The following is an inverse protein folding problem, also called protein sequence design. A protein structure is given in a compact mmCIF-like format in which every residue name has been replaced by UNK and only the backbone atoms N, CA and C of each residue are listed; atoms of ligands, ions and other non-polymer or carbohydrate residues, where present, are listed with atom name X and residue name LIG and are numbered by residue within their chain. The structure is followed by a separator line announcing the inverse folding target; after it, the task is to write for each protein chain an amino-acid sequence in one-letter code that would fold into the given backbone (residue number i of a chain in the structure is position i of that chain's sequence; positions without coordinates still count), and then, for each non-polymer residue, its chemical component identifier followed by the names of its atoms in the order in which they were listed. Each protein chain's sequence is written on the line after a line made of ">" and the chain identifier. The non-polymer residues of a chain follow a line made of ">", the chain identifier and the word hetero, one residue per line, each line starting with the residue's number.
data_IF_564302334268
#
_entry.id   IF_564302334268
#
_cell.length_a   1.000
_cell.length_b   1.000
_cell.length_c   1.000
_cell.angle_alpha   90.00
_cell.angle_beta   90.00
_cell.angle_gamma   90.00
#
_symmetry.space_group_name_H-M   'P 1'
#
loop_
_entity.id
_entity.type
_entity.pdbx_description
1 polymer ?
#
# COMPACT_ATOMS: atom_id res chain seq x y z
N UNK A 1 -11.69 0.33 28.41
CA UNK A 1 -11.77 0.02 27.05
C UNK A 1 -11.01 1.12 25.73
N UNK A 2 -10.32 0.50 25.00
CA UNK A 2 -9.76 1.35 24.09
C UNK A 2 -10.73 1.27 23.17
N UNK A 3 -11.55 2.28 22.59
CA UNK A 3 -12.62 2.67 20.95
C UNK A 3 -11.60 3.38 20.42
N UNK A 4 -12.00 2.81 19.25
CA UNK A 4 -11.26 3.47 17.93
C UNK A 4 -12.19 3.71 17.11
N UNK A 5 -12.39 4.85 16.36
CA UNK A 5 -13.14 5.07 15.06
C UNK A 5 -12.77 5.03 13.56
N UNK A 6 -13.10 4.10 12.59
CA UNK A 6 -12.64 3.51 11.86
C UNK A 6 -13.36 3.88 10.66
N UNK A 7 -13.61 5.22 9.47
CA UNK A 7 -14.32 5.05 8.50
C UNK A 7 -13.61 4.80 7.09
N UNK A 8 -14.20 3.63 7.12
CA UNK A 8 -13.94 2.56 5.92
C UNK A 8 -15.28 2.80 4.42
N UNK A 9 -15.02 2.84 3.13
CA UNK A 9 -15.39 2.82 1.83
C UNK A 9 -14.46 2.58 0.89
N UNK A 10 -15.33 2.36 -0.40
CA UNK A 10 -14.48 2.52 -1.69
C UNK A 10 -14.12 3.85 -1.98
N UNK A 11 -13.00 4.06 -3.36
CA UNK A 11 -12.42 4.97 -3.51
C UNK A 11 -13.43 6.00 -4.24
N UNK A 12 -12.77 7.04 -3.82
CA UNK A 12 -13.87 8.24 -4.42
C UNK A 12 -15.30 8.73 -3.83
N UNK A 13 -15.77 8.16 -2.74
CA UNK A 13 -17.11 8.01 -1.74
C UNK A 13 -17.13 9.53 -0.83
N UNK A 14 -15.94 9.94 -1.05
CA UNK A 14 -16.21 10.97 -0.06
C UNK A 14 -15.24 11.38 1.43
N UNK A 15 -14.85 10.02 1.64
CA UNK A 15 -14.38 9.40 3.22
C UNK A 15 -13.71 10.36 3.99
N UNK A 16 -12.42 10.61 2.97
CA UNK A 16 -11.53 12.61 3.05
C UNK A 16 -12.13 13.58 3.55
N UNK A 17 -13.09 14.15 3.06
CA UNK A 17 -14.06 15.29 2.98
C UNK A 17 -14.77 15.07 4.16
N UNK A 18 -15.48 13.81 4.46
CA UNK A 18 -16.11 13.76 5.58
C UNK A 18 -15.43 13.41 7.15
N UNK A 19 -13.89 13.05 6.78
CA UNK A 19 -13.38 13.00 8.04
C UNK A 19 -13.18 14.26 8.35
N UNK A 20 -12.75 14.67 7.18
CA UNK A 20 -12.04 16.30 7.54
C UNK A 20 -13.18 17.21 8.17
N UNK A 21 -14.42 17.42 7.41
CA UNK A 21 -15.45 18.15 8.19
C UNK A 21 -15.77 17.46 9.50
N UNK A 22 -15.67 16.16 9.90
CA UNK A 22 -15.41 15.52 11.23
C UNK A 22 -14.60 16.12 12.56
N UNK A 23 -13.17 16.05 11.95
CA UNK A 23 -12.31 16.71 12.58
C UNK A 23 -12.33 18.26 12.86
N UNK A 24 -12.69 18.77 12.38
CA UNK A 24 -12.56 20.23 11.81
C UNK A 24 -12.80 21.19 13.45
N UNK A 25 -13.76 20.64 13.99
CA UNK A 25 -13.85 21.43 15.60
C UNK A 25 -13.57 20.29 16.45
N UNK A 26 -13.12 19.15 16.69
CA UNK A 26 -12.67 17.85 17.47
C UNK A 26 -11.08 17.93 17.65
N UNK A 27 -10.93 17.54 18.71
CA UNK A 27 -9.91 17.22 19.27
C UNK A 27 -8.96 15.94 18.75
N UNK A 28 -9.02 16.08 17.51
CA UNK A 28 -8.66 14.51 16.78
C UNK A 28 -7.63 14.46 15.51
N UNK A 29 -7.24 13.29 15.44
CA UNK A 29 -6.00 12.76 14.10
C UNK A 29 -6.03 11.76 13.20
N UNK A 30 -5.98 11.91 12.10
CA UNK A 30 -6.27 11.25 11.29
C UNK A 30 -5.28 10.33 10.84
N UNK A 31 -5.37 9.20 10.69
CA UNK A 31 -4.40 8.09 10.43
C UNK A 31 -5.02 7.42 8.98
N UNK A 32 -4.30 7.92 7.89
CA UNK A 32 -4.68 7.25 6.63
C UNK A 32 -4.66 5.89 6.51
N UNK A 33 -5.32 5.03 5.79
CA UNK A 33 -5.57 3.49 5.62
C UNK A 33 -5.35 3.61 4.06
N UNK A 34 -4.57 4.32 3.44
CA UNK A 34 -5.02 4.28 2.06
C UNK A 34 -3.59 3.81 1.52
N UNK A 35 -3.03 2.36 0.61
CA UNK A 35 -1.75 1.91 0.67
C UNK A 35 -1.40 2.38 -0.94
N UNK A 36 -2.39 3.69 -0.96
CA UNK A 36 -1.39 4.39 -2.30
C UNK A 36 -0.63 6.26 -2.26
N UNK A 37 -1.58 6.49 -0.76
CA UNK A 37 -1.75 7.66 -0.31
C UNK A 37 -0.12 7.60 0.55
N UNK A 38 0.37 6.66 1.08
CA UNK A 38 2.10 6.60 1.54
C UNK A 38 2.69 7.23 0.83
N UNK A 39 2.71 7.69 -0.78
CA UNK A 39 4.09 7.50 -1.50
C UNK A 39 4.17 9.08 -1.80
N UNK A 40 5.13 9.84 -1.82
CA UNK A 40 5.74 10.76 -2.18
C UNK A 40 5.58 10.96 -3.60
N UNK A 41 4.68 12.27 -3.85
CA UNK A 41 5.13 12.84 -5.42
C UNK A 41 3.53 11.92 -5.96
N UNK A 42 2.90 10.86 -5.65
CA UNK A 42 1.85 10.46 -6.62
C UNK A 42 0.44 11.22 -6.00
N UNK A 43 0.67 12.61 -6.47
CA UNK A 43 -0.81 13.02 -5.55
C UNK A 43 -2.52 12.76 -6.60
N UNK A 44 -1.84 13.35 -7.81
CA UNK A 44 -3.26 12.71 -9.16
C UNK A 44 -4.02 11.44 -8.81
N UNK A 45 -3.04 10.54 -9.53
CA UNK A 45 -3.69 9.27 -9.24
C UNK A 45 -3.93 8.33 -7.97
N UNK A 46 -3.78 9.25 -7.06
CA UNK A 46 -4.33 8.75 -5.96
C UNK A 46 -5.19 9.07 -5.02
N UNK A 47 -5.72 10.45 -5.30
CA UNK A 47 -7.04 10.98 -4.95
C UNK A 47 -6.43 11.69 -3.45
N UNK A 48 -5.26 12.25 -3.35
CA UNK A 48 -4.52 12.46 -2.06
C UNK A 48 -4.82 13.98 -1.66
N UNK A 49 -5.45 13.92 -0.05
CA UNK A 49 -6.02 15.29 -0.02
C UNK A 49 -5.03 16.77 -0.30
N UNK A 50 -5.27 17.49 -0.50
CA UNK A 50 -4.49 19.06 -1.01
C UNK A 50 -4.05 19.74 0.18
N UNK A 51 -2.94 20.68 0.50
CA UNK A 51 -2.81 21.01 1.13
C UNK A 51 -3.56 21.76 1.85
N UNK A 52 -4.56 22.65 1.53
CA UNK A 52 -5.14 23.20 2.00
C UNK A 52 -6.44 21.99 3.27
N UNK A 53 -6.47 20.80 2.53
CA UNK A 53 -7.41 19.42 3.54
C UNK A 53 -6.78 19.52 4.39
N UNK A 54 -5.23 18.80 3.78
CA UNK A 54 -4.14 18.82 4.93
C UNK A 54 -3.98 19.91 6.59
N UNK A 55 -4.42 20.53 5.97
CA UNK A 55 -3.89 21.82 6.98
C UNK A 55 -5.24 22.28 7.97
N UNK A 56 -6.36 21.49 7.48
CA UNK A 56 -7.42 21.70 8.47
C UNK A 56 -7.60 20.48 9.84
N UNK A 57 -7.31 19.28 9.27
CA UNK A 57 -6.81 18.35 10.31
C UNK A 57 -5.28 17.53 10.56
N UNK A 58 -4.59 16.96 11.62
CA UNK A 58 -3.48 16.15 11.07
C UNK A 58 -4.09 15.35 10.41
N UNK A 59 -3.15 14.73 9.01
CA UNK A 59 -3.35 13.40 8.95
C UNK A 59 -1.93 13.00 8.90
N UNK A 60 -1.53 11.73 9.21
CA UNK A 60 -0.70 10.98 9.20
C UNK A 60 -0.64 9.79 8.20
N UNK A 61 0.60 9.14 8.12
CA UNK A 61 0.54 7.94 6.88
C UNK A 61 0.35 8.66 5.21
N UNK A 62 0.55 9.75 5.19
CA UNK A 62 0.27 10.83 3.96
C UNK A 62 1.74 11.06 3.51
N UNK A 63 2.28 10.42 2.74
CA UNK A 63 3.75 10.78 2.24
C UNK A 63 4.69 10.93 2.81
N UNK A 64 4.91 9.36 3.22
CA UNK A 64 5.68 8.42 3.66
C UNK A 64 7.29 8.36 3.46
N UNK A 65 6.91 7.52 2.23
CA UNK A 65 7.62 6.77 1.75
C UNK A 65 8.33 7.30 0.42
N UNK A 66 9.04 7.26 -0.48
CA UNK A 66 9.36 6.94 -1.64
C UNK A 66 8.78 6.06 -2.41
N UNK A 67 8.07 6.20 -3.93
CA UNK A 67 7.56 5.13 -4.83
C UNK A 67 8.35 4.03 -5.26
N UNK A 68 9.66 4.17 -4.67
CA UNK A 68 11.12 2.93 -4.49
C UNK A 68 11.00 2.51 -3.29
N UNK A 69 10.34 2.77 -2.13
CA UNK A 69 10.54 1.87 -1.09
C UNK A 69 9.24 1.28 -1.27
N UNK A 70 9.41 0.00 -0.25
CA UNK A 70 8.29 -1.11 0.23
C UNK A 70 7.85 -0.92 1.35
N UNK A 71 6.06 -0.80 1.46
CA UNK A 71 5.44 -0.65 2.53
C UNK A 71 4.55 -1.63 2.31
N UNK A 72 4.72 -2.48 3.68
CA UNK A 72 3.88 -3.89 3.85
C UNK A 72 2.56 -3.13 5.00
N UNK A 73 1.50 -4.41 4.89
CA UNK A 73 0.61 -4.63 5.82
C UNK A 73 1.15 -4.48 7.07
N UNK A 74 2.35 -4.75 7.70
CA UNK A 74 2.78 -5.17 8.56
C UNK A 74 3.30 -3.89 9.24
N UNK A 75 4.09 -2.97 8.59
CA UNK A 75 4.16 -1.98 8.63
C UNK A 75 3.81 -0.80 8.82
N UNK A 76 2.13 -0.89 7.83
CA UNK A 76 0.76 -0.06 8.30
C UNK A 76 0.91 -0.38 9.53
N UNK A 77 0.15 -2.15 9.71
CA UNK A 77 -0.46 -1.85 11.38
C UNK A 77 0.95 -2.04 12.55
N UNK A 78 1.70 -1.86 12.84
CA UNK A 78 2.99 -1.23 13.52
C UNK A 78 2.76 0.26 13.40
N UNK A 79 2.85 0.72 12.46
CA UNK A 79 2.80 2.33 12.35
C UNK A 79 1.86 2.95 13.07
N UNK A 80 0.10 2.45 12.46
CA UNK A 80 -0.88 2.69 12.98
C UNK A 80 -1.06 2.79 14.79
N UNK A 81 -0.74 1.40 15.21
CA UNK A 81 -0.76 1.29 16.42
C UNK A 81 0.18 1.94 17.65
N UNK A 82 1.77 2.38 16.87
CA UNK A 82 2.14 3.18 17.16
C UNK A 82 1.97 4.85 17.64
N UNK A 83 0.92 5.63 16.54
CA UNK A 83 0.54 6.53 16.18
C UNK A 83 -0.81 6.66 16.81
N UNK A 84 -1.90 5.42 17.09
CA UNK A 84 -2.93 5.46 18.18
C UNK A 84 -2.50 6.09 19.40
N UNK A 85 -1.44 5.35 19.85
CA UNK A 85 -0.87 5.56 21.37
C UNK A 85 -0.43 6.67 21.37
N UNK A 86 0.31 7.46 20.56
CA UNK A 86 0.78 8.44 20.85
C UNK A 86 0.09 9.82 20.49
N UNK A 87 -1.18 10.01 19.67
CA UNK A 87 -2.26 10.67 19.93
C UNK A 87 -3.08 10.45 21.02
N UNK A 88 -3.45 9.73 21.49
CA UNK A 88 -3.87 9.56 23.27
C UNK A 88 -3.12 10.29 23.63
N UNK A 89 -2.01 9.85 23.96
CA UNK A 89 -1.06 10.74 24.95
C UNK A 89 -1.00 12.19 24.78
N UNK A 90 -1.24 12.58 23.58
CA UNK A 90 -1.80 14.16 23.29
C UNK A 90 -2.48 14.26 23.93
N UNK A 91 -3.49 13.65 24.29
CA UNK A 91 -4.95 13.64 24.67
C UNK A 91 -6.02 13.90 23.86
N UNK A 92 -5.19 13.84 22.62
CA UNK A 92 -6.39 13.31 21.35
C UNK A 92 -7.08 12.54 21.13
N UNK A 93 -8.17 12.54 19.94
CA UNK A 93 -8.75 11.05 19.55
C UNK A 93 -8.27 10.83 18.29
N UNK A 94 -7.79 9.27 18.31
CA UNK A 94 -7.28 9.11 16.62
C UNK A 94 -8.66 8.13 15.88
N UNK A 95 -8.03 8.79 14.73
CA UNK A 95 -9.14 8.54 13.91
C UNK A 95 -8.77 7.65 12.96
N UNK A 96 -9.15 6.13 12.20
CA UNK A 96 -8.26 5.76 10.80
C UNK A 96 -9.32 5.69 9.72
N UNK A 97 -9.31 6.52 8.71
CA UNK A 97 -9.59 6.73 7.24
C UNK A 97 -8.94 5.73 6.43
N UNK A 98 -10.25 5.33 5.35
CA UNK A 98 -9.12 4.66 4.19
C UNK A 98 -9.78 3.97 3.51
N UNK A 99 -9.64 3.38 2.66
CA UNK A 99 -10.23 1.67 1.56
C UNK A 99 -9.36 0.68 1.80
N UNK A 100 -8.29 0.62 2.13
CA UNK A 100 -7.29 -0.92 2.20
C UNK A 100 -8.29 -2.01 2.80
N UNK A 101 -8.94 -2.57 2.71
CA UNK A 101 -9.37 -3.78 3.64
C UNK A 101 -7.98 -4.96 4.22
N UNK A 102 -7.31 -4.70 3.40
CA UNK A 102 -6.46 -5.43 4.40
C UNK A 102 -5.77 -4.82 5.22
N UNK A 103 -5.61 -3.41 5.36
CA UNK A 103 -4.72 -2.39 6.20
C UNK A 103 -5.63 -2.33 7.65
N UNK A 104 -6.59 -2.31 7.34
CA UNK A 104 -7.77 -2.14 8.16
C UNK A 104 -7.79 -3.27 9.00
N UNK A 105 -7.91 -4.84 8.49
CA UNK A 105 -8.39 -6.02 8.62
C UNK A 105 -6.57 -6.36 9.75
N UNK A 106 -5.76 -5.94 9.44
CA UNK A 106 -4.28 -6.11 9.69
C UNK A 106 -4.63 -5.63 10.89
N UNK A 107 -4.30 -4.10 11.08
CA UNK A 107 -4.83 -3.39 12.79
C UNK A 107 -6.05 -3.62 13.22
N UNK A 108 -7.47 -4.36 13.05
CA UNK A 108 -8.76 -4.78 13.70
C UNK A 108 -8.25 -5.91 14.71
N UNK A 109 -7.53 -7.26 13.58
CA UNK A 109 -7.57 -8.01 14.50
C UNK A 109 -5.64 -8.10 15.09
N UNK A 110 -5.09 -7.44 14.91
CA UNK A 110 -3.89 -6.93 15.62
C UNK A 110 -3.04 -8.37 14.99
N UNK A 111 -2.81 -8.96 13.76
CA UNK A 111 -2.00 -9.81 13.00
C UNK A 111 -0.46 -9.58 13.73
N UNK A 112 -0.05 -10.55 14.07
CA UNK A 112 1.03 -11.09 14.50
C UNK A 112 1.62 -11.63 13.16
N UNK A 113 2.40 -10.38 12.29
CA UNK A 113 3.33 -11.07 11.40
C UNK A 113 4.74 -11.48 11.73
N UNK A 114 5.17 -13.18 11.30
CA UNK A 114 6.00 -13.79 11.19
C UNK A 114 7.14 -12.81 10.87
N UNK A 115 8.07 -12.64 12.16
CA UNK A 115 9.43 -11.27 11.15
C UNK A 115 10.34 -12.35 9.81
N UNK A 116 9.27 -12.46 8.77
CA UNK A 116 9.97 -13.29 7.82
C UNK A 116 10.36 -12.49 6.69
N UNK A 117 11.62 -12.03 6.58
CA UNK A 117 12.45 -11.47 5.36
C UNK A 117 11.68 -12.34 3.96
N UNK A 118 11.44 -11.22 2.89
CA UNK A 118 11.01 -11.73 1.70
C UNK A 118 12.81 -12.56 1.25
N UNK A 119 12.90 -13.97 0.97
CA UNK A 119 14.19 -13.81 -0.29
C UNK A 119 14.39 -13.94 -1.22
N UNK A 120 15.04 -13.48 -1.91
CA UNK A 120 15.06 -12.82 -3.31
C UNK A 120 14.86 -13.59 -3.98
N UNK A 121 16.46 -14.70 -3.62
CA UNK A 121 16.82 -15.84 -4.46
C UNK A 121 15.19 -16.70 -4.86
N UNK A 122 14.49 -16.98 -3.67
CA UNK A 122 13.69 -17.69 -3.81
C UNK A 122 12.12 -17.37 -5.04
N UNK A 123 12.31 -15.88 -4.85
CA UNK A 123 11.80 -15.90 -5.40
C UNK A 123 11.84 -15.06 -6.46
N UNK A 124 13.15 -15.03 -7.28
CA UNK A 124 13.60 -15.36 -8.56
C UNK A 124 13.81 -16.92 -9.56
N UNK A 125 13.91 -17.81 -8.50
CA UNK A 125 13.82 -19.44 -8.49
C UNK A 125 12.34 -19.13 -9.42
N UNK A 126 10.91 -18.82 -8.25
CA UNK A 126 9.74 -19.21 -8.53
C UNK A 126 9.35 -18.10 -9.46
N UNK A 127 9.79 -17.07 -9.69
CA UNK A 127 9.52 -16.42 -11.01
C UNK A 127 10.13 -16.84 -12.42
N UNK A 128 11.20 -17.68 -12.39
CA UNK A 128 11.67 -18.37 -13.35
C UNK A 128 10.84 -19.55 -13.65
N UNK A 129 10.51 -20.14 -12.52
CA UNK A 129 9.97 -21.20 -12.94
C UNK A 129 8.51 -21.16 -13.24
N UNK A 130 7.65 -20.39 -13.18
CA UNK A 130 6.63 -19.81 -13.65
C UNK A 130 6.78 -19.40 -15.01
N UNK A 131 7.53 -18.70 -15.46
CA UNK A 131 7.61 -18.17 -16.50
C UNK A 131 7.92 -19.49 -17.99
N UNK A 132 9.18 -20.57 -17.08
CA UNK A 132 8.89 -21.78 -18.03
C UNK A 132 7.45 -22.12 -18.18
N UNK A 133 7.28 -22.53 -17.26
CA UNK A 133 5.87 -23.55 -17.36
C UNK A 133 4.77 -22.60 -18.00
N UNK A 134 4.73 -21.21 -17.87
CA UNK A 134 3.96 -20.22 -18.89
C UNK A 134 3.94 -20.71 -20.08
N UNK A 135 5.83 -20.69 -20.46
CA UNK A 135 5.95 -20.67 -21.83
C UNK A 135 5.34 -22.02 -22.41
N UNK A 136 5.12 -23.39 -21.49
CA UNK A 136 4.61 -24.66 -22.04
C UNK A 136 3.10 -24.39 -22.02
N UNK A 137 2.44 -24.05 -21.49
CA UNK A 137 1.29 -23.26 -21.43
C UNK A 137 0.45 -22.60 -22.68
N UNK A 138 1.24 -21.72 -22.67
CA UNK A 138 0.73 -20.46 -23.93
C UNK A 138 1.12 -21.11 -25.10
N UNK A 139 2.31 -22.13 -25.48
CA UNK A 139 2.31 -23.03 -26.76
C UNK A 139 1.02 -24.02 -27.24
N UNK A 140 -0.02 -24.44 -25.93
CA UNK A 140 -1.22 -25.48 -26.55
C UNK A 140 -2.16 -24.05 -26.33
N UNK A 141 -2.11 -22.58 -26.22
CA UNK A 141 -3.66 -21.62 -25.98
C UNK A 141 -3.13 -20.92 -27.22
N UNK A 142 -2.18 -20.85 -27.65
CA UNK A 142 -2.26 -20.00 -28.71
C UNK A 142 -2.33 -20.22 -30.22
N UNK A 143 -3.60 -19.91 -30.74
CA UNK A 143 -3.78 -20.07 -32.29
C UNK A 143 -2.60 -20.00 -33.05
N UNK A 144 -2.60 -20.69 -34.18
CA UNK A 144 -1.37 -21.27 -35.22
C UNK A 144 -0.91 -19.69 -35.60
N UNK A 145 -1.35 -18.40 -35.49
CA UNK A 145 -1.22 -17.38 -36.39
C UNK A 145 -0.49 -16.09 -35.82
N UNK A 146 -0.49 -16.16 -34.45
CA UNK A 146 0.76 -15.35 -33.90
C UNK A 146 2.35 -15.63 -33.99
N UNK A 147 2.89 -14.76 -34.91
CA UNK A 147 4.43 -14.94 -35.18
C UNK A 147 5.21 -14.57 -33.43
N UNK A 148 5.20 -15.52 -32.55
CA UNK A 148 5.82 -15.08 -31.41
C UNK A 148 7.15 -14.37 -31.03
N UNK A 149 7.93 -13.66 -32.00
CA UNK A 149 9.40 -12.88 -31.71
C UNK A 149 8.80 -11.79 -31.29
N UNK A 150 7.36 -11.28 -31.43
CA UNK A 150 7.12 -9.75 -31.12
C UNK A 150 6.75 -9.78 -29.77
N UNK A 151 6.71 -10.68 -28.81
CA UNK A 151 6.16 -10.88 -27.48
C UNK A 151 6.88 -10.82 -26.57
N UNK A 152 8.54 -10.41 -27.03
CA UNK A 152 9.42 -11.22 -25.70
C UNK A 152 10.64 -10.30 -26.30
N UNK A 153 10.88 -8.95 -26.13
CA UNK A 153 12.49 -8.36 -26.32
C UNK A 153 13.28 -8.44 -25.00
N UNK A 154 13.39 -9.95 -24.39
CA UNK A 154 14.53 -9.65 -23.30
C UNK A 154 15.37 -10.79 -23.42
N UNK A 155 16.32 -10.71 -24.88
CA UNK A 155 17.76 -11.63 -24.96
C UNK A 155 18.33 -10.63 -24.39
N UNK A 156 18.46 -9.26 -23.57
CA UNK A 156 19.61 -8.83 -23.54
C UNK A 156 20.02 -7.94 -22.16
N UNK A 157 20.11 -9.20 -21.08
CA UNK A 157 20.83 -8.71 -20.04
C UNK A 157 21.77 -10.08 -19.88
N UNK A 158 22.06 -10.75 -20.73
CA UNK A 158 23.67 -11.35 -20.23
C UNK A 158 24.66 -11.04 -21.07
N UNK A 159 25.08 -9.71 -20.49
CA UNK A 159 26.35 -9.44 -21.31
C UNK A 159 27.63 -10.33 -20.25
N UNK A 160 28.61 -10.91 -21.48
CA UNK A 160 29.87 -11.34 -21.31
C UNK A 160 30.25 -11.09 -19.68
N UNK A 161 30.94 -12.18 -19.22
CA UNK A 161 31.93 -12.16 -18.19
C UNK A 161 33.42 -13.10 -19.11
N UNK A 162 34.04 -12.76 -19.75
CA UNK A 162 34.98 -13.23 -20.34
C UNK A 162 36.12 -12.35 -19.71
N UNK A 163 36.94 -12.55 -18.86
CA UNK A 163 38.36 -12.74 -18.23
C UNK A 163 38.99 -13.70 -17.56
#
# INVERSE_FOLDING_TARGET
>A
MNKIKIIVGATAVGKTAYAINYGVNRNVQIISADSRQIYKGMDIGTAKPNAKELSLVPHHLIDIILPTEKFSVYDFAEQANLLVTQIREQGKEPIIVGGTGLYINAFINNFTFPNIKTNPEVRAKLRVRFLMLAKHSVLLIAPRKYKLASLYPIACIAGKSSG
#
